data_IF_302940373895
#
_entry.id   IF_302940373895
#
_cell.length_a   1.000
_cell.length_b   1.000
_cell.length_c   1.000
_cell.angle_alpha   90.00
_cell.angle_beta   90.00
_cell.angle_gamma   90.00
#
_symmetry.space_group_name_H-M   'P 1'
#
loop_
_entity.id
_entity.type
_entity.pdbx_description
1 polymer ?
#
# COMPACT_ATOMS: atom_id res chain seq x y z
N UNK A 1 11.29 -7.39 -37.15
CA UNK A 1 11.62 -7.75 -35.41
C UNK A 1 10.29 -7.34 -34.90
N UNK A 2 9.78 -7.21 -33.94
CA UNK A 2 9.16 -7.21 -32.96
C UNK A 2 9.18 -5.79 -32.04
N UNK A 3 8.87 -4.69 -31.74
CA UNK A 3 8.88 -3.97 -30.61
C UNK A 3 8.71 -4.40 -29.26
N UNK A 4 9.96 -4.50 -28.35
CA UNK A 4 9.44 -4.89 -26.82
C UNK A 4 8.84 -4.43 -25.89
N UNK A 5 7.90 -4.67 -25.23
CA UNK A 5 7.04 -4.19 -24.10
C UNK A 5 7.38 -3.94 -22.85
N UNK A 6 7.60 -2.94 -22.66
CA UNK A 6 8.09 -2.72 -20.79
C UNK A 6 7.27 -2.55 -20.25
N UNK A 7 6.77 -3.54 -19.01
CA UNK A 7 5.37 -3.19 -17.74
C UNK A 7 6.37 -2.60 -16.62
N UNK A 8 5.90 -1.11 -15.95
CA UNK A 8 6.63 -0.72 -14.87
C UNK A 8 5.25 -0.86 -13.78
N UNK A 9 6.32 -1.07 -12.80
CA UNK A 9 4.91 -1.16 -11.55
C UNK A 9 4.97 0.41 -11.33
N UNK A 10 3.76 0.75 -10.99
CA UNK A 10 3.40 2.10 -10.56
C UNK A 10 3.49 2.68 -8.98
N UNK A 11 3.60 1.67 -7.83
CA UNK A 11 3.26 2.52 -6.42
C UNK A 11 5.10 2.42 -6.28
N UNK A 12 5.59 3.08 -5.56
CA UNK A 12 7.18 2.77 -4.94
C UNK A 12 8.35 2.75 -5.91
N UNK A 13 7.81 2.46 -7.15
CA UNK A 13 8.26 2.30 -8.21
C UNK A 13 8.93 3.38 -9.58
N UNK A 14 7.24 3.98 -9.94
CA UNK A 14 7.58 5.42 -10.25
C UNK A 14 7.33 6.78 -9.73
N UNK A 15 6.15 6.22 -8.71
CA UNK A 15 5.86 7.22 -7.96
C UNK A 15 6.44 6.94 -6.85
N UNK A 16 6.82 8.26 -5.38
CA UNK A 16 7.43 7.94 -4.77
C UNK A 16 6.41 8.14 -3.43
N UNK A 17 6.07 7.01 -2.57
CA UNK A 17 5.01 7.08 -1.39
C UNK A 17 5.54 7.91 -0.45
N UNK A 18 6.87 8.37 -0.12
CA UNK A 18 7.17 9.62 0.92
C UNK A 18 6.43 10.52 0.78
N UNK A 19 5.64 11.19 -0.38
CA UNK A 19 5.01 12.05 -0.09
C UNK A 19 3.91 12.09 0.75
N UNK A 20 3.44 11.06 0.97
CA UNK A 20 2.37 10.86 2.70
C UNK A 20 3.17 10.62 3.57
N UNK A 21 4.14 10.69 4.13
CA UNK A 21 5.27 10.77 5.04
C UNK A 21 4.16 11.89 6.43
N UNK A 22 3.97 13.68 5.82
CA UNK A 22 3.27 14.58 6.35
C UNK A 22 1.82 14.66 6.54
N UNK A 23 1.31 13.16 5.69
CA UNK A 23 0.05 13.15 6.13
C UNK A 23 0.14 12.12 7.09
N UNK A 24 0.90 11.33 7.17
CA UNK A 24 1.08 9.92 8.33
C UNK A 24 1.82 10.95 9.80
N UNK A 25 2.31 11.75 9.55
CA UNK A 25 2.72 12.80 10.88
C UNK A 25 1.61 13.57 11.39
N UNK A 26 0.81 13.93 10.47
CA UNK A 26 -0.58 14.99 10.68
C UNK A 26 -1.49 13.93 11.17
N UNK A 27 -1.73 12.65 10.80
CA UNK A 27 -2.76 12.04 11.09
C UNK A 27 -2.44 10.91 12.10
N UNK A 28 -1.75 10.19 12.33
CA UNK A 28 -1.32 9.54 12.97
C UNK A 28 -0.17 10.01 14.56
N UNK A 29 0.43 10.63 13.91
CA UNK A 29 2.15 11.19 14.93
C UNK A 29 2.93 10.57 14.43
N UNK A 30 3.09 10.16 13.25
CA UNK A 30 4.38 8.90 13.08
C UNK A 30 4.83 8.73 11.67
N UNK A 31 5.28 9.57 10.78
CA UNK A 31 5.56 9.36 9.34
C UNK A 31 6.18 8.01 9.26
N UNK A 32 6.81 7.56 10.35
CA UNK A 32 6.93 6.16 9.87
C UNK A 32 6.53 4.64 10.11
N UNK A 33 5.38 4.56 10.00
CA UNK A 33 4.02 4.05 10.12
C UNK A 33 3.51 3.97 8.73
N UNK A 34 3.86 4.89 7.85
CA UNK A 34 3.49 4.69 6.12
C UNK A 34 4.22 3.53 5.61
N UNK A 35 5.21 2.97 5.97
CA UNK A 35 5.60 1.68 5.18
C UNK A 35 4.82 0.38 6.06
N UNK A 36 4.99 0.80 7.49
CA UNK A 36 4.06 -0.42 7.70
C UNK A 36 2.58 -1.12 7.51
N UNK A 37 2.06 0.58 6.76
CA UNK A 37 0.10 0.42 6.35
C UNK A 37 0.47 -0.21 5.27
N UNK A 38 1.68 0.21 4.59
CA UNK A 38 1.63 0.14 2.59
C UNK A 38 2.34 -2.01 2.62
N UNK A 39 2.81 -2.43 3.60
CA UNK A 39 3.28 -3.71 3.50
C UNK A 39 1.76 -4.58 3.95
N UNK A 40 1.16 -3.56 5.09
CA UNK A 40 0.17 -4.44 5.34
C UNK A 40 -0.95 -4.64 4.26
N UNK A 41 -1.61 -3.61 3.82
CA UNK A 41 -2.53 -3.85 2.60
C UNK A 41 -1.64 -4.55 1.57
N UNK A 42 -0.66 -4.70 0.97
CA UNK A 42 -0.01 -5.27 0.36
C UNK A 42 -0.36 -7.15 0.62
N UNK A 43 -0.29 -7.19 1.99
CA UNK A 43 -0.89 -8.52 2.90
C UNK A 43 -1.66 -9.05 2.28
N UNK A 44 -3.03 -7.76 2.95
CA UNK A 44 -4.32 -8.09 2.76
C UNK A 44 -4.57 -8.61 1.27
N UNK A 45 -3.79 -7.79 0.48
CA UNK A 45 -4.54 -8.30 -1.04
C UNK A 45 -3.85 -9.71 -1.46
N UNK A 46 -2.50 -9.83 -0.91
CA UNK A 46 -1.91 -11.24 -1.50
C UNK A 46 -3.03 -12.34 -1.34
N UNK A 47 -3.43 -12.64 0.20
CA UNK A 47 -4.39 -13.41 0.83
C UNK A 47 -5.43 -13.43 0.54
N UNK A 48 -6.12 -11.74 -0.05
CA UNK A 48 -7.65 -12.18 -0.74
C UNK A 48 -7.06 -13.19 -2.12
N UNK A 49 -5.97 -12.35 -2.76
CA UNK A 49 -6.00 -13.27 -4.19
C UNK A 49 -5.78 -14.80 -3.61
N UNK A 50 -4.70 -15.35 -3.08
CA UNK A 50 -4.87 -16.53 -2.60
C UNK A 50 -5.26 -17.45 -2.02
N UNK A 51 -6.82 -17.04 -1.08
CA UNK A 51 -7.63 -17.72 -0.52
C UNK A 51 -9.00 -17.24 -1.60
N UNK A 52 -9.03 -16.88 -2.87
CA UNK A 52 -9.74 -16.23 -3.86
C UNK A 52 -11.25 -15.75 -3.10
N UNK A 53 -10.76 -15.32 -2.21
CA UNK A 53 -11.68 -13.69 -1.80
C UNK A 53 -10.83 -12.62 -1.95
N UNK A 54 -11.21 -12.10 -3.04
CA UNK A 54 -10.47 -10.95 -3.77
C UNK A 54 -10.66 -9.39 -3.15
N UNK A 55 -9.81 -9.00 -2.88
CA UNK A 55 -9.86 -7.65 -1.95
C UNK A 55 -9.42 -6.74 -2.95
N UNK A 56 -10.18 -5.44 -3.15
CA UNK A 56 -9.70 -4.59 -4.41
C UNK A 56 -8.64 -3.86 -3.11
N UNK A 57 -8.09 -3.09 -4.24
CA UNK A 57 -6.32 -2.57 -3.67
C UNK A 57 -7.12 -0.87 -2.72
N UNK A 58 -8.19 -0.21 -3.04
CA UNK A 58 -8.56 0.70 -2.44
C UNK A 58 -8.81 0.05 -0.59
N UNK A 59 -9.98 -0.89 -0.82
CA UNK A 59 -10.27 -1.51 0.52
C UNK A 59 -9.25 -2.21 1.32
N UNK A 60 -8.10 -2.91 0.85
CA UNK A 60 -7.37 -3.37 1.45
C UNK A 60 -6.35 -1.81 1.60
N UNK A 61 -5.73 -1.27 1.61
CA UNK A 61 -5.63 0.19 1.77
C UNK A 61 -6.28 0.79 3.14
N UNK A 62 -7.48 0.86 2.64
CA UNK A 62 -8.33 1.35 3.92
C UNK A 62 -8.46 0.56 5.03
N UNK A 63 -8.50 -0.69 4.78
CA UNK A 63 -8.35 -1.62 6.10
C UNK A 63 -7.22 -1.84 7.08
N UNK A 64 -6.18 -1.49 6.01
CA UNK A 64 -4.52 -1.76 6.46
C UNK A 64 -4.33 -0.58 7.32
N UNK A 65 -5.16 0.66 6.40
CA UNK A 65 -4.73 2.48 7.35
C UNK A 65 -5.48 1.80 8.97
N UNK A 66 -6.91 1.25 8.88
CA UNK A 66 -7.64 1.61 10.16
C UNK A 66 -6.84 0.28 11.10
N UNK A 67 -6.03 -0.90 10.60
CA UNK A 67 -5.66 -1.77 11.32
C UNK A 67 -3.81 -0.89 11.77
N UNK A 68 -3.32 -0.15 10.96
CA UNK A 68 -2.19 0.36 11.59
C UNK A 68 -2.47 1.91 12.58
N UNK A 69 -3.73 2.46 12.44
CA UNK A 69 -3.70 3.23 13.41
C UNK A 69 -4.11 2.70 14.94
N UNK A 70 -5.22 1.19 14.95
CA UNK A 70 -5.15 0.34 15.76
C UNK A 70 -3.96 0.26 16.80
N UNK A 71 -2.89 0.08 16.50
CA UNK A 71 -1.65 -0.10 16.90
C UNK A 71 -0.38 0.60 16.95
N UNK A 72 -0.53 2.40 16.38
CA UNK A 72 0.44 3.17 16.69
C UNK A 72 -0.17 3.74 18.23
#
# INVERSE_FOLDING_TARGET
>A
MTTPVLAFDVNETLLDLAALDPVFETVLGDAGLRPTWFASMLQLSFVGGLTGRYLDFTSAQRAALRMTAARA
#
